data_IF_145790143156
#
_entry.id   IF_145790143156
#
_cell.length_a   1.000
_cell.length_b   1.000
_cell.length_c   1.000
_cell.angle_alpha   90.00
_cell.angle_beta   90.00
_cell.angle_gamma   90.00
#
_symmetry.space_group_name_H-M   'P 1'
#
loop_
_entity.id
_entity.type
_entity.pdbx_description
1 polymer ?
#
# COMPACT_ATOMS: atom_id res chain seq x y z
N UNK A 1 26.29 -4.65 -4.81
CA UNK A 1 24.87 -4.14 -4.86
C UNK A 1 24.05 -4.42 -3.24
N UNK A 2 24.25 -3.79 -1.99
CA UNK A 2 23.49 -4.40 -0.77
C UNK A 2 21.66 -3.70 -1.23
N UNK A 3 21.31 -4.70 -1.08
CA UNK A 3 19.66 -4.59 -1.81
C UNK A 3 19.07 -4.17 -0.51
N UNK A 4 19.33 -3.60 0.64
CA UNK A 4 18.92 -4.03 2.25
C UNK A 4 18.43 -2.11 2.02
N UNK A 5 18.07 -1.74 1.28
CA UNK A 5 17.48 0.07 1.75
C UNK A 5 15.66 -0.42 2.20
N UNK A 6 15.63 0.46 3.24
CA UNK A 6 14.37 0.19 3.41
C UNK A 6 12.90 -0.01 2.70
N UNK A 7 12.99 0.68 1.93
CA UNK A 7 11.96 0.27 0.44
C UNK A 7 11.71 -0.10 -0.46
N UNK A 8 13.13 -1.00 -0.65
CA UNK A 8 13.92 -2.22 -1.89
C UNK A 8 13.53 -3.12 -1.68
N UNK A 9 14.09 -3.41 0.21
CA UNK A 9 13.43 -5.00 0.52
C UNK A 9 13.24 -5.15 1.48
N UNK A 10 12.98 -6.46 2.20
CA UNK A 10 12.31 -7.66 3.12
C UNK A 10 13.70 -7.53 4.18
N UNK A 11 15.06 -7.39 3.29
CA UNK A 11 15.86 -8.28 3.69
C UNK A 11 16.63 -7.88 4.86
N UNK A 12 16.51 -6.73 5.06
CA UNK A 12 16.95 -6.14 6.37
C UNK A 12 16.15 -6.49 7.91
N UNK A 13 14.45 -6.35 7.69
CA UNK A 13 13.75 -7.20 8.68
C UNK A 13 13.86 -8.58 8.96
N UNK A 14 14.26 -9.41 7.82
CA UNK A 14 14.32 -10.43 7.27
C UNK A 14 15.93 -11.44 7.98
N UNK A 15 16.66 -10.51 8.28
CA UNK A 15 18.06 -10.82 8.26
C UNK A 15 18.55 -11.63 9.22
N UNK A 16 17.87 -11.52 10.15
CA UNK A 16 17.75 -12.77 11.63
C UNK A 16 16.83 -14.23 11.42
N UNK A 17 16.10 -13.65 10.33
CA UNK A 17 14.88 -14.83 10.46
C UNK A 17 15.38 -16.53 10.70
N UNK A 18 14.59 -17.07 11.27
CA UNK A 18 15.02 -18.91 11.43
C UNK A 18 14.15 -19.77 12.05
N UNK A 19 14.29 -20.71 10.98
CA UNK A 19 13.16 -21.52 11.40
C UNK A 19 13.55 -22.52 12.72
N UNK A 20 12.50 -22.43 13.35
CA UNK A 20 12.42 -23.24 14.77
C UNK A 20 11.52 -24.79 15.13
N UNK A 21 12.38 -26.16 14.78
CA UNK A 21 11.34 -26.98 14.70
C UNK A 21 10.08 -27.30 15.89
N UNK A 22 10.30 -26.54 16.97
CA UNK A 22 9.56 -26.79 18.24
C UNK A 22 8.73 -25.52 18.32
N UNK A 23 8.72 -24.64 17.66
CA UNK A 23 7.81 -23.45 17.78
C UNK A 23 6.64 -23.97 17.36
N UNK A 24 5.66 -23.70 18.49
CA UNK A 24 3.96 -23.46 17.75
C UNK A 24 3.85 -22.15 18.59
N UNK A 25 2.62 -21.58 18.13
CA UNK A 25 2.05 -20.25 18.11
C UNK A 25 1.20 -20.96 19.84
N UNK A 26 1.18 -20.18 20.94
CA UNK A 26 0.56 -20.73 21.97
C UNK A 26 0.64 -19.40 22.78
N UNK A 27 -0.13 -18.90 23.84
CA UNK A 27 -0.84 -17.90 24.19
C UNK A 27 0.95 -17.56 25.68
N UNK A 28 1.68 -18.87 26.34
CA UNK A 28 2.49 -18.98 26.57
C UNK A 28 3.92 -18.23 26.14
N UNK A 29 4.00 -18.44 24.51
CA UNK A 29 4.82 -17.65 23.75
C UNK A 29 4.63 -16.74 23.13
N UNK A 30 3.60 -16.01 23.26
CA UNK A 30 3.15 -15.02 22.22
C UNK A 30 2.40 -14.12 22.96
N UNK A 31 2.50 -12.80 23.14
CA UNK A 31 2.21 -11.56 23.79
C UNK A 31 0.60 -11.29 23.00
N UNK A 32 0.83 -11.49 21.37
CA UNK A 32 -0.61 -10.88 20.22
C UNK A 32 -0.36 -11.78 19.95
N UNK A 33 -1.28 -12.85 18.83
CA UNK A 33 -1.90 -13.65 18.20
C UNK A 33 -2.74 -12.83 16.91
N UNK A 34 -1.76 -12.67 15.94
CA UNK A 34 -3.11 -12.31 15.14
C UNK A 34 -3.55 -13.59 14.10
N UNK A 35 -4.38 -14.07 14.66
CA UNK A 35 -5.15 -15.19 13.86
C UNK A 35 -5.75 -14.89 12.28
N UNK A 36 -5.82 -14.09 11.46
CA UNK A 36 -6.64 -13.86 9.79
C UNK A 36 -4.82 -13.89 9.79
N UNK A 37 -4.98 -14.10 8.06
CA UNK A 37 -4.41 -13.65 7.42
C UNK A 37 -3.81 -12.31 7.96
N UNK A 38 -2.09 -12.24 7.79
CA UNK A 38 -1.68 -10.85 8.08
C UNK A 38 -1.01 -10.44 6.68
N UNK A 39 -1.24 -8.90 6.33
CA UNK A 39 -0.51 -8.41 5.39
C UNK A 39 0.49 -7.37 5.93
N UNK A 40 1.87 -7.56 5.75
CA UNK A 40 2.65 -6.53 6.27
C UNK A 40 2.96 -5.35 5.37
N UNK A 41 2.56 -4.15 5.58
CA UNK A 41 3.66 -3.20 4.56
C UNK A 41 4.35 -2.43 5.04
N UNK A 42 5.13 -1.98 4.32
CA UNK A 42 6.47 -0.73 4.54
C UNK A 42 5.60 0.60 3.72
N UNK A 43 5.24 1.14 3.98
CA UNK A 43 4.41 3.02 3.78
C UNK A 43 5.49 3.90 2.97
N UNK A 44 5.54 4.23 1.84
CA UNK A 44 6.15 5.27 1.27
C UNK A 44 5.89 6.85 1.68
N UNK A 45 4.73 7.17 1.61
CA UNK A 45 4.10 8.31 1.74
C UNK A 45 2.98 8.89 1.84
N UNK A 46 2.00 9.09 2.80
CA UNK A 46 0.40 9.12 2.88
C UNK A 46 0.50 10.88 2.00
N UNK A 47 1.30 11.44 2.35
CA UNK A 47 1.04 13.05 2.37
C UNK A 47 1.18 13.50 0.24
N UNK A 48 1.38 12.62 -0.07
CA UNK A 48 1.49 12.62 -1.56
C UNK A 48 0.74 11.65 -2.21
N UNK A 49 -0.40 12.11 -3.14
CA UNK A 49 -0.74 10.77 -3.95
C UNK A 49 -0.37 9.94 -4.56
N UNK A 50 1.33 10.48 -5.65
CA UNK A 50 1.53 9.93 -6.10
C UNK A 50 2.91 8.48 -5.46
N UNK A 51 3.11 8.64 -4.11
CA UNK A 51 3.33 8.14 -3.68
C UNK A 51 2.86 7.21 -2.90
N UNK A 52 1.82 7.42 -2.21
CA UNK A 52 1.01 6.64 -1.76
C UNK A 52 0.14 5.32 -2.32
N UNK A 53 -0.34 6.14 -4.11
CA UNK A 53 -0.85 4.97 -5.28
C UNK A 53 0.26 4.07 -5.22
N UNK A 54 1.59 4.27 -4.95
CA UNK A 54 2.55 3.12 -5.30
C UNK A 54 2.35 2.07 -3.91
N UNK A 55 1.98 2.33 -2.61
CA UNK A 55 1.55 1.48 -1.21
C UNK A 55 0.39 0.69 -2.22
N UNK A 56 -0.64 1.15 -2.81
CA UNK A 56 -1.75 0.38 -2.77
C UNK A 56 -2.22 -0.43 -3.96
N UNK A 57 -0.70 0.33 -4.97
CA UNK A 57 -1.03 -0.95 -6.42
C UNK A 57 0.05 -1.84 -6.04
N UNK A 58 0.79 -1.39 -5.70
CA UNK A 58 2.28 -3.35 -4.88
C UNK A 58 1.08 -3.92 -3.89
N UNK A 59 0.15 -3.42 -2.83
CA UNK A 59 -0.46 -4.35 -2.32
C UNK A 59 -1.94 -4.77 -2.97
N UNK A 60 -2.00 -4.58 -3.65
CA UNK A 60 -3.13 -4.79 -4.74
C UNK A 60 -2.44 -6.49 -5.82
N UNK A 61 -1.25 -5.79 -6.21
CA UNK A 61 -0.24 -6.73 -7.04
C UNK A 61 0.02 -8.21 -5.65
N UNK A 62 0.16 -7.77 -4.87
CA UNK A 62 0.72 -8.55 -3.69
C UNK A 62 -0.23 -10.14 -2.94
N UNK A 63 -1.82 -9.54 -2.85
CA UNK A 63 -2.44 -9.78 -2.65
C UNK A 63 -2.95 -11.11 -4.28
N UNK A 64 -3.15 -10.36 -5.31
CA UNK A 64 -2.71 -11.31 -6.33
C UNK A 64 -1.72 -12.67 -6.71
N UNK A 65 -0.71 -12.21 -6.74
CA UNK A 65 0.56 -13.06 -6.65
C UNK A 65 -0.06 -14.07 -5.74
N UNK A 66 -0.19 -13.49 -4.27
CA UNK A 66 -0.97 -14.47 -2.98
C UNK A 66 -2.41 -15.02 -3.39
N UNK A 67 -2.91 -15.04 -4.39
CA UNK A 67 -4.12 -15.48 -5.19
C UNK A 67 -5.13 -15.47 -4.08
N UNK A 68 -5.19 -14.38 -2.56
CA UNK A 68 -6.02 -13.99 -2.07
C UNK A 68 -6.34 -12.36 -2.02
N UNK A 69 -7.67 -12.41 -2.63
CA UNK A 69 -8.54 -10.92 -2.68
C UNK A 69 -9.97 -11.02 -1.42
N UNK A 70 -9.30 -12.31 -0.43
CA UNK A 70 -10.26 -11.51 0.68
C UNK A 70 -10.61 -10.18 1.17
N UNK A 71 -11.03 -10.03 1.78
CA UNK A 71 -11.38 -8.60 3.00
C UNK A 71 -11.23 -8.68 3.98
N UNK A 72 -11.29 -10.12 4.80
CA UNK A 72 -11.21 -10.29 6.19
C UNK A 72 -9.37 -10.95 6.19
N UNK A 73 -9.05 -9.72 5.92
CA UNK A 73 -7.67 -9.73 6.39
C UNK A 73 -6.96 -8.65 7.36
N UNK A 74 -5.95 -8.92 8.15
CA UNK A 74 -5.29 -8.14 8.93
C UNK A 74 -4.34 -7.16 8.14
N UNK A 75 -4.34 -5.86 8.18
CA UNK A 75 -2.98 -4.99 7.11
C UNK A 75 -1.99 -4.39 8.37
N UNK A 76 -1.24 -4.40 8.58
CA UNK A 76 -0.11 -3.85 9.44
C UNK A 76 1.11 -2.90 8.72
N UNK A 77 0.76 -1.71 9.42
CA UNK A 77 1.63 -1.18 8.78
C UNK A 77 3.05 -0.80 9.43
N UNK A 78 3.86 -1.07 9.27
CA UNK A 78 5.60 -1.73 9.26
C UNK A 78 5.81 0.12 9.44
N UNK A 79 5.39 0.70 10.58
CA UNK A 79 5.67 2.14 10.99
C UNK A 79 6.11 2.43 12.17
N UNK A 80 7.10 2.13 13.10
CA UNK A 80 7.37 2.71 14.09
C UNK A 80 7.37 4.26 14.88
N UNK A 81 7.27 4.83 14.14
CA UNK A 81 6.56 6.33 14.42
C UNK A 81 5.88 6.47 15.61
N UNK A 82 6.14 7.14 16.58
CA UNK A 82 5.39 6.97 18.12
C UNK A 82 4.07 7.85 18.19
N UNK A 83 3.49 8.89 17.17
CA UNK A 83 2.94 9.02 16.52
C UNK A 83 1.35 8.89 15.95
N UNK A 84 2.10 7.26 15.96
CA UNK A 84 1.10 6.47 15.00
C UNK A 84 1.29 6.87 13.07
N UNK A 85 0.60 5.81 12.20
CA UNK A 85 0.97 6.64 10.35
C UNK A 85 -0.54 7.56 10.34
N UNK A 86 -0.27 8.55 10.21
CA UNK A 86 -1.26 9.78 9.19
C UNK A 86 -1.50 9.52 8.28
N UNK A 87 -2.51 9.37 7.74
CA UNK A 87 -3.34 8.84 6.38
C UNK A 87 -4.77 9.97 6.07
N UNK A 88 -4.43 11.21 6.39
CA UNK A 88 -6.23 11.97 6.64
C UNK A 88 -6.24 12.08 5.28
N UNK A 89 -5.85 12.28 4.56
CA UNK A 89 -6.39 12.15 3.13
C UNK A 89 -7.34 11.55 2.16
N UNK A 90 -5.60 10.32 2.29
CA UNK A 90 -6.16 8.94 1.33
C UNK A 90 -6.60 7.67 1.96
N UNK A 91 -6.91 7.79 3.28
CA UNK A 91 -7.04 6.64 4.68
C UNK A 91 -8.56 5.92 3.98
N UNK A 92 -9.27 6.31 3.32
CA UNK A 92 -10.43 5.74 2.80
C UNK A 92 -10.12 4.65 2.01
N UNK A 93 -9.33 4.87 1.24
CA UNK A 93 -8.50 3.55 -0.01
C UNK A 93 -8.48 2.41 1.21
N UNK A 94 -8.40 2.25 2.32
CA UNK A 94 -7.78 1.26 3.16
C UNK A 94 -8.77 0.08 2.85
N UNK A 95 -10.01 0.78 3.09
CA UNK A 95 -11.77 -0.05 2.86
C UNK A 95 -11.71 -0.71 1.48
N UNK A 96 -10.69 -0.55 0.33
CA UNK A 96 -10.97 -1.62 -0.62
C UNK A 96 -10.34 -2.64 -0.35
N UNK A 97 -9.31 -2.93 0.40
CA UNK A 97 -8.31 -3.94 1.03
C UNK A 97 -8.44 -4.66 1.96
N UNK A 98 -9.57 -4.62 2.80
CA UNK A 98 -9.78 -5.24 4.28
C UNK A 98 -10.97 -3.88 4.26
N UNK A 99 -11.94 -5.20 5.66
CA UNK A 99 -13.19 -4.57 6.11
C UNK A 99 -12.38 -4.29 7.94
N UNK A 100 -11.33 -4.79 7.83
CA UNK A 100 -10.66 -4.47 9.45
C UNK A 100 -10.12 -3.48 9.05
N UNK A 101 -9.77 -2.96 10.62
CA UNK A 101 -8.59 -1.37 10.71
C UNK A 101 -7.81 -1.90 10.96
N UNK A 102 -6.44 -1.42 10.23
CA UNK A 102 -4.99 -1.72 9.94
C UNK A 102 -4.49 -1.37 11.46
N UNK A 103 -3.67 -1.49 11.50
CA UNK A 103 -2.73 -2.21 12.76
C UNK A 103 -1.60 -0.98 12.63
N UNK A 104 -0.92 -0.65 13.78
CA UNK A 104 0.00 0.21 13.61
C UNK A 104 1.45 -0.53 14.23
N UNK A 105 2.48 -0.99 13.85
CA UNK A 105 3.26 -1.82 14.48
C UNK A 105 3.86 -1.19 15.93
N UNK A 106 4.03 0.66 15.83
CA UNK A 106 4.04 0.82 17.01
C UNK A 106 3.32 0.55 18.67
N UNK A 107 2.15 -0.19 18.09
CA UNK A 107 1.54 -0.14 19.35
C UNK A 107 1.46 -1.67 19.70
N UNK A 108 2.71 -2.42 18.95
CA UNK A 108 3.02 -4.11 19.27
C UNK A 108 4.39 -4.05 20.07
N UNK A 109 5.04 -2.43 20.33
CA UNK A 109 6.50 -2.40 20.60
C UNK A 109 6.62 -3.11 22.34
N UNK A 110 7.97 -3.53 22.43
CA UNK A 110 8.68 -4.69 23.54
C UNK A 110 7.88 -6.12 23.24
N UNK A 111 6.55 -6.13 22.47
CA UNK A 111 5.54 -7.75 22.46
C UNK A 111 6.52 -8.98 21.50
N UNK A 112 6.34 -9.65 21.74
CA UNK A 112 6.19 -11.13 20.55
C UNK A 112 5.25 -11.10 20.42
N UNK A 113 5.29 -10.41 19.17
CA UNK A 113 3.61 -10.94 18.44
C UNK A 113 4.33 -11.90 16.91
N UNK A 114 2.98 -12.78 17.12
CA UNK A 114 2.67 -14.23 16.72
C UNK A 114 1.70 -13.96 15.31
N UNK A 115 2.36 -14.69 14.04
CA UNK A 115 0.83 -14.61 13.12
C UNK A 115 0.93 -16.62 12.83
N UNK A 116 -0.21 -16.26 12.32
CA UNK A 116 -0.32 -17.68 11.58
C UNK A 116 -0.38 -18.01 10.46
N UNK A 117 -0.50 -16.31 9.94
CA UNK A 117 -0.44 -16.42 8.39
C UNK A 117 -0.11 -14.97 7.73
N UNK A 118 1.53 -14.89 7.88
CA UNK A 118 1.90 -13.85 7.32
C UNK A 118 2.62 -13.24 6.11
N UNK A 119 1.73 -12.54 5.15
CA UNK A 119 2.40 -12.22 3.89
C UNK A 119 3.35 -10.47 3.86
N UNK A 120 4.12 -10.57 3.32
CA UNK A 120 5.17 -9.43 3.37
C UNK A 120 4.88 -9.01 1.82
N UNK A 121 4.51 -7.71 1.89
CA UNK A 121 3.92 -7.25 0.57
C UNK A 121 4.77 -7.06 -0.55
N UNK A 122 5.01 -6.56 -1.58
CA UNK A 122 5.65 -5.71 -2.46
C UNK A 122 6.16 -4.44 -2.32
N UNK A 123 7.20 -3.88 -2.26
CA UNK A 123 7.64 -2.50 -2.17
C UNK A 123 7.24 -1.23 -3.04
N UNK A 124 6.67 0.04 -2.26
CA UNK A 124 6.71 0.84 -2.86
C UNK A 124 8.26 1.60 -3.66
N UNK A 125 8.91 1.19 -3.69
CA UNK A 125 10.55 1.39 -4.14
C UNK A 125 11.47 -0.12 -4.40
N UNK A 126 10.61 -1.01 -4.53
CA UNK A 126 11.16 -2.50 -4.81
C UNK A 126 12.56 -2.29 -6.17
N UNK A 127 13.25 -3.21 -6.41
CA UNK A 127 13.92 -3.52 -7.81
C UNK A 127 13.19 -4.19 -8.93
N UNK A 128 12.45 -3.24 -9.69
CA UNK A 128 11.93 -4.37 -10.54
C UNK A 128 10.51 -4.13 -10.47
N UNK A 129 10.09 -3.75 -9.23
CA UNK A 129 8.30 -3.37 -9.05
C UNK A 129 8.03 -2.16 -9.43
N UNK A 130 6.74 -1.64 -9.41
CA UNK A 130 6.34 -0.80 -9.67
C UNK A 130 7.09 0.38 -8.31
N UNK A 131 7.27 1.71 -9.00
CA UNK A 131 7.74 2.78 -7.49
C UNK A 131 7.23 4.33 -8.34
N UNK A 132 7.17 5.31 -7.69
CA UNK A 132 7.28 5.91 -7.71
C UNK A 132 8.35 7.28 -8.75
N UNK A 133 8.39 7.71 -9.98
CA UNK A 133 9.21 7.95 -10.76
C UNK A 133 9.71 6.73 -11.85
N UNK A 134 8.85 6.02 -11.43
CA UNK A 134 9.41 4.89 -12.60
C UNK A 134 9.17 5.46 -13.79
N UNK A 135 10.45 4.95 -15.07
CA UNK A 135 10.37 5.64 -15.93
C UNK A 135 9.46 4.98 -16.93
N UNK A 136 8.16 5.49 -17.38
CA UNK A 136 7.23 4.80 -18.85
C UNK A 136 8.59 4.85 -19.94
N UNK A 137 8.68 3.53 -20.50
CA UNK A 137 9.05 2.68 -21.30
C UNK A 137 8.50 3.60 -22.37
N UNK A 138 8.60 3.74 -23.49
CA UNK A 138 7.61 4.00 -24.15
C UNK A 138 7.26 3.19 -24.77
N UNK A 139 6.22 2.83 -25.58
CA UNK A 139 5.07 2.23 -25.95
C UNK A 139 4.23 1.01 -24.76
N UNK A 140 4.88 1.54 -23.39
CA UNK A 140 4.02 0.68 -22.67
C UNK A 140 2.98 1.13 -21.86
N UNK A 141 1.35 0.87 -22.97
CA UNK A 141 0.48 1.39 -22.65
C UNK A 141 -0.79 0.53 -22.85
N UNK A 142 -1.92 0.71 -21.87
CA UNK A 142 -3.07 -0.47 -21.84
C UNK A 142 -2.40 -1.38 -20.74
N UNK A 143 -1.95 -1.09 -19.66
CA UNK A 143 -1.45 -2.67 -18.63
C UNK A 143 -2.34 -2.84 -18.00
N UNK A 144 -2.37 -4.25 -18.23
CA UNK A 144 -3.64 -4.60 -17.72
C UNK A 144 -4.45 -4.81 -16.33
N UNK A 145 -2.71 -4.76 -15.24
CA UNK A 145 -2.70 -4.39 -14.00
C UNK A 145 -2.97 -3.71 -13.43
N UNK A 146 -2.75 -1.78 -13.88
CA UNK A 146 -3.33 -0.83 -13.37
C UNK A 146 -4.96 -0.69 -13.89
N UNK A 147 -5.16 -1.03 -15.24
CA UNK A 147 -6.75 -1.34 -15.67
C UNK A 147 -7.59 -1.90 -14.37
N UNK A 148 -6.68 -3.22 -14.18
CA UNK A 148 -7.45 -3.63 -13.06
C UNK A 148 -7.64 -3.75 -12.06
N UNK A 149 -6.56 -2.63 -11.10
CA UNK A 149 -6.38 -2.23 -9.86
C UNK A 149 -7.52 -0.93 -9.97
N UNK A 150 -7.30 -0.31 -10.92
CA UNK A 150 -8.61 1.32 -11.52
C UNK A 150 -10.16 0.51 -10.50
N UNK A 151 -10.33 -0.59 -11.79
CA UNK A 151 -12.01 -1.05 -11.19
C UNK A 151 -12.04 -1.92 -9.88
N UNK A 152 -11.09 -2.66 -9.80
CA UNK A 152 -10.99 -2.68 -7.77
C UNK A 152 -11.63 -1.65 -6.94
N UNK A 153 -10.23 -0.46 -7.08
CA UNK A 153 -10.69 0.59 -5.96
C UNK A 153 -12.28 0.96 -5.74
N UNK A 154 -12.29 1.61 -7.78
CA UNK A 154 -13.60 1.98 -7.55
C UNK A 154 -15.16 1.25 -7.23
N UNK A 155 -15.07 -0.55 -7.93
CA UNK A 155 -15.61 -1.31 -7.20
C UNK A 155 -16.12 -1.91 -5.85
N UNK A 156 -14.84 -1.61 -5.36
CA UNK A 156 -14.62 -1.84 -3.26
C UNK A 156 -15.17 -0.67 -2.76
N UNK A 157 -14.86 0.63 -3.20
CA UNK A 157 -15.09 2.16 -2.56
C UNK A 157 -16.26 2.42 -3.08
N UNK A 158 -17.24 1.57 -3.69
CA UNK A 158 -18.73 2.04 -4.78
C UNK A 158 -18.74 3.27 -5.34
N UNK A 159 -17.49 3.79 -5.76
CA UNK A 159 -17.33 4.59 -6.49
C UNK A 159 -18.43 4.85 -8.03
N UNK A 160 -19.66 5.31 -7.87
CA UNK A 160 -20.25 5.31 -9.58
C UNK A 160 -19.21 6.61 -10.34
N UNK A 161 -18.85 5.80 -11.57
CA UNK A 161 -18.35 6.58 -12.48
C UNK A 161 -19.21 6.85 -13.36
N UNK A 162 -19.86 7.98 -13.31
CA UNK A 162 -21.12 7.50 -14.47
C UNK A 162 -20.75 8.45 -16.08
N UNK A 163 -19.78 8.03 -16.35
CA UNK A 163 -18.70 7.89 -17.25
C UNK A 163 -18.46 9.37 -18.13
N UNK A 164 -18.09 9.83 -19.35
CA UNK A 164 -17.87 10.62 -19.72
C UNK A 164 -19.43 11.34 -20.32
N UNK A 165 -20.14 12.27 -20.02
CA UNK A 165 -21.22 13.06 -20.59
C UNK A 165 -20.90 13.02 -22.69
N UNK A 166 -21.88 12.77 -22.88
CA UNK A 166 -21.84 12.40 -24.22
C UNK A 166 -21.55 14.29 -24.72
N UNK A 167 -20.73 14.66 -25.82
CA UNK A 167 -20.55 15.70 -26.22
C UNK A 167 -19.56 16.64 -25.30
N UNK A 168 -19.36 16.09 -23.54
CA UNK A 168 -18.62 17.04 -22.70
C UNK A 168 -17.62 16.10 -22.24
N UNK A 169 -16.37 17.20 -22.68
CA UNK A 169 -14.74 16.88 -21.71
C UNK A 169 -15.18 17.65 -20.08
N UNK A 170 -14.96 16.51 -19.48
CA UNK A 170 -14.17 17.17 -18.26
C UNK A 170 -12.93 16.92 -17.75
N UNK A 171 -12.84 18.71 -17.28
CA UNK A 171 -11.29 19.06 -17.69
C UNK A 171 -10.89 19.06 -15.89
N UNK A 172 -10.50 18.45 -15.20
CA UNK A 172 -10.13 18.79 -13.85
C UNK A 172 -8.48 19.04 -14.06
N UNK A 173 -8.71 20.81 -12.99
CA UNK A 173 -7.54 21.56 -13.62
C UNK A 173 -6.82 20.84 -11.61
N UNK A 174 -5.73 20.59 -11.57
CA UNK A 174 -5.03 20.69 -9.91
C UNK A 174 -4.42 21.67 -9.87
N UNK A 175 -4.80 22.66 -8.88
CA UNK A 175 -3.87 24.13 -8.48
C UNK A 175 -3.19 23.96 -7.74
N UNK A 176 -1.99 24.05 -8.17
CA UNK A 176 -0.76 24.18 -6.76
C UNK A 176 -0.35 25.45 -6.14
N UNK A 177 -0.78 25.35 -4.88
CA UNK A 177 -0.14 26.93 -3.65
C UNK A 177 1.18 26.99 -3.75
N UNK A 178 2.11 26.12 -4.68
CA UNK A 178 3.43 26.21 -4.65
C UNK A 178 4.03 27.47 -5.13
N UNK A 179 5.39 28.05 -4.91
CA UNK A 179 5.56 29.03 -5.65
C UNK A 179 5.96 28.53 -6.92
N UNK A 180 6.99 27.13 -6.89
CA UNK A 180 7.11 26.58 -8.38
C UNK A 180 6.20 26.21 -8.97
N UNK A 181 6.66 26.00 -10.57
CA UNK A 181 5.83 25.09 -11.60
C UNK A 181 4.22 25.58 -11.43
N UNK A 182 3.91 27.20 -11.26
CA UNK A 182 2.53 27.40 -11.11
C UNK A 182 2.28 27.65 -12.89
N UNK A 183 0.61 27.39 -12.84
CA UNK A 183 -0.11 27.77 -14.38
C UNK A 183 -0.09 28.52 -14.67
N UNK A 184 0.54 29.46 -15.12
CA UNK A 184 0.70 30.89 -15.54
C UNK A 184 -0.98 31.45 -15.86
N UNK A 185 -1.67 30.74 -16.48
CA UNK A 185 -2.70 30.85 -17.28
C UNK A 185 -3.96 30.27 -16.29
N UNK A 186 -3.70 29.85 -15.15
CA UNK A 186 -4.94 29.42 -14.65
C UNK A 186 -6.22 29.93 -14.71
N UNK A 187 -6.28 30.72 -14.37
CA UNK A 187 -7.57 31.67 -14.26
C UNK A 187 -8.26 31.81 -15.68
N UNK A 188 -7.62 31.07 -16.92
CA UNK A 188 -8.01 31.06 -18.63
C UNK A 188 -9.20 29.40 -18.70
N UNK A 189 -9.21 28.80 -17.33
CA UNK A 189 -9.54 27.73 -17.38
C UNK A 189 -11.16 27.49 -16.86
#
# INVERSE_FOLDING_TARGET
MDEKSYLQSWAHELEYFASYPDFRISEHRCDVVFDKPTVLIKLDASVNMYHHFCDFVNLYASQHINGSIDMDIDILWWDTWSHGFVDPTFGVTWHAFTVNKPHELINLDGKIVCFRNAMFSMLARQRFGLYYNMPLIDGCEGSGLIHAFSRHILHRLMIRQNGPLLDKVRVTLLSRSTPFRKITNEDEV
#
